data_IF_401564124591
#
_entry.id   IF_401564124591
#
_cell.length_a   1.000
_cell.length_b   1.000
_cell.length_c   1.000
_cell.angle_alpha   90.00
_cell.angle_beta   90.00
_cell.angle_gamma   90.00
#
_symmetry.space_group_name_H-M   'P 1'
#
loop_
_entity.id
_entity.type
_entity.pdbx_description
1 polymer ?
#
# COMPACT_ATOMS: atom_id res chain seq x y z
N UNK A 1 17.07 6.71 5.66
CA UNK A 1 16.74 5.44 4.85
C UNK A 1 15.29 5.11 4.33
N UNK A 2 14.32 5.62 4.92
CA UNK A 2 13.40 6.26 3.77
C UNK A 2 13.99 6.82 2.29
N UNK A 3 14.42 8.04 2.45
CA UNK A 3 14.54 8.84 1.28
C UNK A 3 15.83 7.92 0.93
N UNK A 4 16.81 7.21 0.94
CA UNK A 4 17.54 6.69 0.33
C UNK A 4 17.40 5.24 -0.08
N UNK A 5 15.46 5.35 -0.23
CA UNK A 5 15.45 4.37 -0.88
C UNK A 5 14.59 2.71 -0.59
N UNK A 6 15.05 2.93 0.60
CA UNK A 6 14.50 1.92 1.69
C UNK A 6 12.89 1.61 1.68
N UNK A 7 12.68 0.91 1.74
CA UNK A 7 10.66 0.63 2.18
C UNK A 7 10.63 0.04 3.28
N UNK A 8 10.51 1.25 4.32
CA UNK A 8 10.02 0.45 5.41
C UNK A 8 8.98 -0.17 5.83
N UNK A 9 9.25 -1.30 6.85
CA UNK A 9 8.61 -2.57 6.69
C UNK A 9 7.80 -2.44 7.64
N UNK A 10 6.28 -2.84 7.62
CA UNK A 10 5.25 -3.31 8.21
C UNK A 10 4.98 -4.08 9.22
N UNK A 11 6.20 -4.81 9.05
CA UNK A 11 6.59 -6.09 10.40
C UNK A 11 8.38 -6.33 10.64
N UNK A 12 8.88 -6.87 11.60
CA UNK A 12 9.78 -7.20 11.42
C UNK A 12 9.90 -8.07 10.80
N UNK A 13 9.02 -9.46 10.36
CA UNK A 13 9.16 -10.46 9.65
C UNK A 13 9.66 -9.55 7.77
N UNK A 14 8.27 -8.42 7.80
CA UNK A 14 8.96 -7.68 6.31
C UNK A 14 10.04 -7.47 6.40
N UNK A 15 10.72 -6.66 7.51
CA UNK A 15 12.10 -6.11 7.50
C UNK A 15 13.03 -7.23 7.15
N UNK A 16 13.27 -8.56 8.12
CA UNK A 16 14.17 -9.42 7.94
C UNK A 16 14.31 -9.90 6.24
N UNK A 17 13.48 -10.33 5.96
CA UNK A 17 12.85 -10.63 4.38
C UNK A 17 13.01 -9.47 3.16
N UNK A 18 13.34 -8.52 3.69
CA UNK A 18 13.48 -7.24 2.39
C UNK A 18 14.49 -7.14 1.78
N UNK A 19 14.17 -7.36 0.35
CA UNK A 19 15.69 -7.38 -0.36
C UNK A 19 16.30 -5.81 -0.66
N UNK A 20 16.45 -5.98 0.18
CA UNK A 20 18.03 -4.62 0.44
C UNK A 20 19.43 -5.15 0.75
N UNK A 21 20.64 -4.68 0.82
CA UNK A 21 21.65 -5.16 0.57
C UNK A 21 21.48 -4.89 2.32
N UNK A 22 23.10 -5.53 2.33
CA UNK A 22 22.74 -5.60 4.28
C UNK A 22 23.54 -4.38 4.92
N UNK A 23 24.51 -3.83 3.92
CA UNK A 23 24.75 -2.77 4.18
C UNK A 23 24.44 -1.26 3.43
N UNK A 24 24.75 -0.16 3.52
CA UNK A 24 24.77 0.92 2.58
C UNK A 24 24.80 2.38 2.96
N UNK A 25 25.33 3.54 1.92
CA UNK A 25 25.10 4.42 2.52
C UNK A 25 23.62 5.22 2.23
N UNK A 26 23.85 6.34 3.27
CA UNK A 26 22.18 7.09 3.46
C UNK A 26 22.25 8.71 2.70
N UNK A 27 20.99 8.84 2.18
CA UNK A 27 20.99 9.93 2.16
C UNK A 27 21.23 10.89 3.34
N UNK A 28 22.47 12.00 2.89
CA UNK A 28 23.63 12.93 3.85
C UNK A 28 24.28 12.13 4.52
N UNK A 29 25.21 11.15 3.79
CA UNK A 29 26.50 10.50 4.06
C UNK A 29 26.81 9.70 5.55
N UNK A 30 25.71 9.06 5.83
CA UNK A 30 25.52 8.06 6.39
C UNK A 30 25.65 6.85 6.47
N UNK A 31 25.63 5.91 7.25
CA UNK A 31 25.74 4.72 6.85
C UNK A 31 25.00 3.23 7.07
N UNK A 32 24.15 2.69 6.94
CA UNK A 32 23.53 1.53 7.46
C UNK A 32 23.79 -0.06 7.23
N UNK A 33 23.61 -1.08 8.49
CA UNK A 33 23.93 -2.27 8.77
C UNK A 33 22.65 -2.83 9.01
N UNK A 34 21.90 -3.64 8.79
CA UNK A 34 20.97 -4.57 8.95
C UNK A 34 21.19 -5.25 9.47
N UNK A 35 20.41 -5.97 10.37
CA UNK A 35 21.05 -7.26 11.16
C UNK A 35 19.69 -7.86 11.82
N UNK A 36 19.00 -9.11 12.37
CA UNK A 36 17.61 -9.61 12.50
C UNK A 36 16.59 -9.02 11.95
N UNK A 37 15.73 -8.13 13.49
CA UNK A 37 14.87 -7.60 12.55
C UNK A 37 14.86 -6.05 12.81
N UNK A 38 16.42 -5.10 12.87
CA UNK A 38 17.01 -4.14 12.81
C UNK A 38 17.91 -3.93 12.31
N UNK A 39 18.38 -2.27 12.43
CA UNK A 39 19.48 -1.73 11.60
C UNK A 39 20.36 -0.90 12.57
N UNK A 40 21.38 -0.74 12.76
CA UNK A 40 22.73 0.38 13.20
C UNK A 40 22.73 1.45 11.98
N UNK A 41 22.41 2.26 12.79
CA UNK A 41 22.86 3.78 11.62
C UNK A 41 23.51 4.62 12.29
N UNK A 42 24.52 4.61 11.33
CA UNK A 42 26.17 5.78 11.58
C UNK A 42 26.05 6.88 10.64
N UNK A 43 26.42 7.51 11.63
CA UNK A 43 26.74 9.24 10.66
C UNK A 43 26.71 10.24 11.75
N UNK A 44 27.73 11.14 11.64
CA UNK A 44 28.11 12.23 12.49
C UNK A 44 28.55 11.77 14.22
N UNK A 45 29.64 10.76 13.53
CA UNK A 45 30.19 10.46 14.96
C UNK A 45 29.32 9.86 16.19
N UNK A 46 27.83 9.29 15.32
CA UNK A 46 27.08 8.78 16.29
C UNK A 46 26.33 7.30 16.05
N UNK A 47 26.09 6.24 15.96
CA UNK A 47 25.39 5.44 15.69
C UNK A 47 23.96 5.15 16.55
N UNK A 48 23.07 4.95 15.67
CA UNK A 48 21.83 4.05 16.50
C UNK A 48 21.07 2.90 15.75
N UNK A 49 21.17 1.90 17.01
CA UNK A 49 21.08 0.52 16.93
C UNK A 49 19.63 0.64 17.17
N UNK A 50 18.70 -0.15 16.59
CA UNK A 50 17.51 -0.59 16.48
C UNK A 50 16.73 -1.77 16.50
N UNK A 51 15.49 -2.42 16.44
CA UNK A 51 14.75 -3.05 16.14
C UNK A 51 13.89 -3.06 16.00
N UNK A 52 13.02 -3.33 14.66
CA UNK A 52 11.54 -3.03 14.29
C UNK A 52 10.38 -4.04 15.22
N UNK A 53 9.43 -3.37 15.65
CA UNK A 53 8.46 -4.33 16.76
C UNK A 53 8.25 -5.29 16.00
N UNK A 54 7.11 -6.02 16.09
CA UNK A 54 6.29 -7.56 15.62
C UNK A 54 5.42 -6.89 14.51
N UNK A 55 5.14 -5.92 14.15
CA UNK A 55 4.22 -5.07 13.61
C UNK A 55 4.64 -3.68 12.66
N UNK A 56 6.08 -3.63 12.62
CA UNK A 56 6.61 -2.43 12.34
C UNK A 56 6.79 -1.62 13.32
N UNK A 57 6.66 -1.64 14.69
CA UNK A 57 6.76 -0.55 15.37
C UNK A 57 8.21 -0.16 15.66
N UNK A 58 8.44 1.08 15.77
CA UNK A 58 9.13 1.81 16.37
C UNK A 58 9.27 2.56 17.45
N UNK A 59 10.53 3.05 17.99
CA UNK A 59 10.77 3.31 19.19
C UNK A 59 10.82 2.52 20.31
N UNK A 60 10.66 1.02 20.45
CA UNK A 60 11.12 0.27 20.79
C UNK A 60 12.41 0.35 21.93
N UNK A 61 12.33 0.04 22.92
CA UNK A 61 13.71 -0.21 23.25
C UNK A 61 14.14 -1.38 23.83
N UNK A 62 15.65 -1.84 24.91
CA UNK A 62 16.12 -2.35 25.67
C UNK A 62 16.84 -1.35 26.58
N UNK A 63 17.21 -2.28 27.87
CA UNK A 63 18.03 -1.52 28.69
C UNK A 63 19.31 -0.79 28.27
N UNK A 64 19.77 -2.15 27.66
CA UNK A 64 21.11 -1.86 27.20
C UNK A 64 21.19 -1.17 25.57
N UNK A 65 20.35 -0.97 24.96
CA UNK A 65 20.37 0.13 24.15
C UNK A 65 20.43 1.42 24.52
N UNK A 66 19.35 1.66 25.50
CA UNK A 66 19.64 3.42 26.58
C UNK A 66 21.29 3.07 26.87
N UNK A 67 21.87 2.53 27.89
CA UNK A 67 22.83 2.64 28.45
C UNK A 67 23.91 2.87 27.26
N UNK A 68 24.18 2.27 25.90
CA UNK A 68 24.72 2.44 24.67
C UNK A 68 24.97 3.66 24.18
N UNK A 69 23.39 4.12 23.91
CA UNK A 69 23.21 5.50 24.04
C UNK A 69 23.83 6.38 24.63
N UNK A 70 23.58 6.22 25.94
CA UNK A 70 24.30 7.15 26.59
C UNK A 70 25.34 7.46 27.01
N UNK A 71 26.51 6.01 26.52
CA UNK A 71 28.08 6.03 26.37
C UNK A 71 28.12 6.62 27.84
N UNK A 72 29.55 7.24 27.02
CA UNK A 72 29.75 7.98 28.79
C UNK A 72 29.56 8.75 29.56
N UNK A 73 28.40 9.44 28.95
CA UNK A 73 27.06 10.14 29.37
C UNK A 73 26.26 9.56 30.58
N UNK A 74 26.41 8.34 30.66
CA UNK A 74 24.99 7.42 31.45
C UNK A 74 24.43 7.96 32.83
N UNK A 75 25.91 8.56 33.66
CA UNK A 75 25.68 9.58 34.76
C UNK A 75 24.85 10.69 34.73
N UNK A 76 24.89 11.59 33.14
CA UNK A 76 24.30 12.57 32.76
C UNK A 76 22.76 12.55 32.90
N UNK A 77 22.07 11.15 32.84
CA UNK A 77 20.93 10.82 33.11
C UNK A 77 20.78 10.07 34.27
N UNK A 78 21.18 10.02 35.30
CA UNK A 78 21.00 9.86 36.32
C UNK A 78 21.47 8.08 36.67
N UNK A 79 22.55 7.69 35.79
CA UNK A 79 22.59 6.14 36.24
C UNK A 79 23.81 5.91 36.83
N UNK A 80 24.84 5.14 37.51
CA UNK A 80 25.76 5.24 37.78
C UNK A 80 26.52 3.47 37.04
N UNK A 81 25.65 2.78 36.56
CA UNK A 81 25.92 1.46 35.67
C UNK A 81 24.68 1.74 35.08
N UNK A 82 25.40 0.41 34.10
CA UNK A 82 24.32 0.07 33.12
C UNK A 82 23.01 -0.67 34.34
N UNK A 83 23.62 -1.41 34.53
CA UNK A 83 22.73 -2.24 35.57
C UNK A 83 22.30 -1.44 36.24
N UNK A 84 22.20 -0.56 36.74
CA UNK A 84 21.01 0.76 37.79
C UNK A 84 20.05 1.06 36.90
N UNK A 85 20.56 1.07 35.59
CA UNK A 85 19.30 1.53 34.34
C UNK A 85 18.55 0.22 34.00
N UNK A 86 19.32 -0.93 33.91
CA UNK A 86 18.65 -2.28 33.88
C UNK A 86 17.43 -2.71 35.08
N UNK A 87 17.73 -2.52 35.87
CA UNK A 87 16.98 -2.49 37.12
C UNK A 87 15.90 -1.66 37.67
N UNK A 88 16.11 -0.49 36.66
CA UNK A 88 14.97 0.41 36.43
C UNK A 88 14.13 0.07 35.41
N UNK A 89 14.45 -0.23 34.23
CA UNK A 89 13.55 -0.78 33.25
C UNK A 89 12.66 -1.37 33.96
N UNK A 90 13.55 -2.48 34.78
CA UNK A 90 12.22 -3.67 35.12
C UNK A 90 11.20 -3.45 36.10
N UNK A 91 11.67 -2.23 36.99
CA UNK A 91 10.98 -1.49 38.16
C UNK A 91 9.81 -0.58 37.26
N UNK A 92 10.12 -0.47 36.13
CA UNK A 92 9.25 0.26 35.33
C UNK A 92 7.84 -0.54 34.52
N UNK A 93 8.32 -1.77 33.79
CA UNK A 93 7.77 -2.88 33.67
C UNK A 93 6.83 -3.30 34.61
N UNK A 94 7.37 -3.42 36.16
CA UNK A 94 6.57 -3.84 37.38
C UNK A 94 5.43 -2.94 37.61
N UNK A 95 5.72 -1.48 37.73
CA UNK A 95 4.84 -0.85 37.66
C UNK A 95 3.81 -0.72 36.55
N UNK A 96 3.62 -1.01 35.47
CA UNK A 96 3.14 -1.08 34.31
C UNK A 96 3.49 0.49 33.41
N UNK A 97 4.43 0.87 33.55
CA UNK A 97 5.10 2.45 32.82
C UNK A 97 5.32 1.99 31.62
N UNK A 98 5.76 0.67 31.33
CA UNK A 98 6.56 0.19 30.43
C UNK A 98 5.70 -1.22 29.95
N UNK A 99 5.44 -1.45 29.18
CA UNK A 99 5.08 -2.46 28.20
C UNK A 99 6.27 -3.24 27.80
N UNK A 100 6.01 -4.32 27.80
CA UNK A 100 7.63 -5.48 27.21
C UNK A 100 6.93 -6.35 26.04
N UNK A 101 7.46 -6.80 25.33
CA UNK A 101 7.31 -7.77 23.82
C UNK A 101 7.77 -8.70 24.38
N UNK A 102 7.20 -9.80 23.56
CA UNK A 102 7.50 -11.03 23.63
C UNK A 102 9.11 -11.12 23.80
N UNK A 103 9.93 -10.45 22.65
CA UNK A 103 10.92 -10.13 22.03
C UNK A 103 12.45 -9.55 22.89
N UNK A 104 11.28 -8.71 24.47
CA UNK A 104 12.04 -8.15 24.89
C UNK A 104 12.10 -6.59 24.58
N UNK A 105 11.56 -6.04 23.65
CA UNK A 105 11.38 -4.50 23.37
C UNK A 105 10.40 -4.05 24.57
N UNK A 106 10.86 -2.76 25.10
CA UNK A 106 9.78 -1.97 25.92
C UNK A 106 9.20 -0.65 25.06
N UNK A 107 8.14 -0.74 25.09
CA UNK A 107 7.08 0.62 24.90
C UNK A 107 6.75 1.97 26.10
N UNK A 108 6.69 2.96 26.00
CA UNK A 108 5.89 3.73 26.90
C UNK A 108 4.35 3.40 26.82
N UNK A 109 4.02 2.74 28.18
CA UNK A 109 2.78 2.37 28.46
C UNK A 109 1.87 3.52 27.86
N UNK A 110 0.38 3.25 27.53
CA UNK A 110 -0.67 4.46 27.23
C UNK A 110 -0.35 5.15 25.68
N UNK A 111 1.10 4.89 25.48
CA UNK A 111 1.49 6.05 24.37
C UNK A 111 1.30 5.14 22.97
N UNK A 112 0.54 5.94 22.19
CA UNK A 112 0.08 5.38 20.55
C UNK A 112 1.34 4.79 19.83
N UNK A 113 1.49 3.37 19.26
CA UNK A 113 2.28 3.33 18.81
C UNK A 113 2.71 4.17 17.35
N UNK A 114 4.48 3.82 17.15
CA UNK A 114 4.64 4.83 16.13
C UNK A 114 4.65 3.09 15.28
N UNK A 115 4.72 3.47 14.05
CA UNK A 115 4.91 2.34 12.66
C UNK A 115 6.09 3.09 11.75
N UNK A 116 6.82 2.41 11.51
CA UNK A 116 8.13 2.66 10.62
C UNK A 116 7.55 3.23 9.42
N UNK A 117 5.93 2.56 8.80
CA UNK A 117 5.22 2.96 7.39
C UNK A 117 4.84 4.07 7.41
N UNK A 118 4.77 4.84 8.84
CA UNK A 118 4.45 6.12 9.36
C UNK A 118 5.00 7.04 8.97
N UNK A 119 6.36 6.93 9.30
CA UNK A 119 7.40 7.95 8.73
C UNK A 119 7.50 8.77 7.62
N UNK A 120 7.14 9.96 7.91
CA UNK A 120 6.75 10.80 6.59
C UNK A 120 8.53 11.46 6.23
N UNK A 121 8.91 10.84 5.64
CA UNK A 121 10.27 11.12 4.89
C UNK A 121 9.95 12.18 3.48
N UNK A 122 8.97 12.33 3.67
CA UNK A 122 8.74 13.76 2.88
C UNK A 122 9.73 14.80 3.00
N UNK A 123 9.87 15.67 1.72
CA UNK A 123 10.40 16.76 1.57
C UNK A 123 9.64 18.17 2.02
N UNK A 124 10.10 19.08 2.90
CA UNK A 124 9.30 20.23 3.35
C UNK A 124 8.29 20.81 1.99
N UNK A 125 6.99 20.95 2.32
CA UNK A 125 6.33 21.58 0.81
C UNK A 125 5.65 20.32 -0.50
N UNK A 126 6.36 18.80 0.00
CA UNK A 126 5.15 18.24 -0.89
C UNK A 126 4.41 17.71 -0.20
N UNK A 127 3.33 17.93 -1.24
CA UNK A 127 1.68 18.00 -0.73
C UNK A 127 1.41 16.57 -1.28
N UNK A 128 2.27 15.57 -1.84
CA UNK A 128 1.27 14.67 -2.50
C UNK A 128 1.62 13.23 -1.73
N UNK A 129 0.64 12.71 -1.07
CA UNK A 129 0.59 11.79 0.13
C UNK A 129 1.59 10.86 -0.23
N UNK A 130 2.20 9.75 0.90
CA UNK A 130 2.77 8.65 0.44
C UNK A 130 2.41 7.58 -0.24
N UNK A 131 2.81 6.75 -0.61
CA UNK A 131 2.23 5.50 -1.67
C UNK A 131 1.02 4.98 -1.35
N UNK A 132 1.56 4.47 0.04
CA UNK A 132 0.31 3.21 0.79
C UNK A 132 -0.26 4.32 1.92
N UNK A 133 -0.51 5.60 1.55
CA UNK A 133 -0.94 6.37 2.63
C UNK A 133 -2.09 7.23 1.53
N UNK A 134 -1.96 7.32 0.11
CA UNK A 134 -2.77 8.13 -1.07
C UNK A 134 -4.34 6.47 -1.76
N UNK A 135 -5.33 7.92 -1.02
CA UNK A 135 -6.45 6.85 -1.57
C UNK A 135 -6.61 6.51 -2.27
N UNK A 136 -6.17 7.68 -3.84
CA UNK A 136 -6.12 7.01 -5.19
C UNK A 136 -5.30 5.96 -5.57
N UNK A 137 -4.29 5.61 -4.90
CA UNK A 137 -3.37 4.34 -5.20
C UNK A 137 -4.64 3.24 -4.65
N UNK A 138 -4.85 3.52 -3.23
CA UNK A 138 -5.68 2.37 -2.57
C UNK A 138 -6.53 1.67 -3.17
N UNK A 139 -7.56 2.65 -3.71
CA UNK A 139 -8.92 2.28 -4.41
C UNK A 139 -8.22 1.84 -5.71
N UNK A 140 -7.49 2.01 -6.47
CA UNK A 140 -6.23 1.59 -7.50
C UNK A 140 -6.35 -0.28 -7.26
N UNK A 141 -5.00 -0.38 -5.87
CA UNK A 141 -4.44 -1.21 -5.61
C UNK A 141 -5.97 -2.88 -4.87
N UNK A 142 -6.36 -1.96 -4.38
CA UNK A 142 -7.44 -2.89 -3.44
C UNK A 142 -8.93 -3.36 -4.40
N UNK A 143 -9.52 -2.37 -5.25
CA UNK A 143 -10.87 -2.19 -5.95
C UNK A 143 -10.14 -2.63 -7.60
N UNK A 144 -9.79 -1.80 -7.94
CA UNK A 144 -10.10 -1.97 -9.72
C UNK A 144 -9.05 -3.34 -10.03
N UNK A 145 -7.06 -3.30 -9.28
CA UNK A 145 -7.13 -4.12 -9.77
C UNK A 145 -7.63 -6.04 -9.84
N UNK A 146 -8.64 -5.71 -8.47
CA UNK A 146 -9.18 -6.83 -8.41
C UNK A 146 -10.33 -7.12 -9.85
N UNK A 147 -10.99 -6.08 -9.87
CA UNK A 147 -11.65 -5.52 -11.04
C UNK A 147 -11.24 -6.42 -12.32
N UNK A 148 -9.74 -5.71 -12.49
CA UNK A 148 -9.15 -6.09 -13.72
C UNK A 148 -8.83 -7.64 -14.15
N UNK A 149 -8.39 -7.98 -12.76
CA UNK A 149 -7.68 -9.63 -12.53
C UNK A 149 -9.23 -10.30 -13.33
N UNK A 150 -10.31 -10.01 -12.98
CA UNK A 150 -11.06 -10.86 -13.12
C UNK A 150 -11.90 -10.71 -14.48
N UNK A 151 -11.83 -9.84 -14.97
CA UNK A 151 -12.27 -9.65 -16.44
C UNK A 151 -11.50 -9.99 -16.95
N UNK A 152 -9.87 -10.39 -17.05
CA UNK A 152 -8.81 -10.51 -17.72
C UNK A 152 -9.40 -12.25 -17.62
N UNK A 153 -9.42 -12.66 -16.92
CA UNK A 153 -9.70 -14.50 -16.60
C UNK A 153 -10.95 -14.88 -17.21
N UNK A 154 -12.02 -13.95 -16.90
CA UNK A 154 -13.04 -14.22 -17.91
C UNK A 154 -13.01 -13.82 -19.25
N UNK A 155 -11.98 -12.84 -19.92
CA UNK A 155 -11.53 -12.96 -21.38
C UNK A 155 -11.46 -13.85 -21.82
N UNK A 156 -9.98 -14.59 -21.33
CA UNK A 156 -9.29 -15.72 -21.16
C UNK A 156 -10.65 -17.18 -21.69
N UNK A 157 -11.69 -17.28 -20.92
CA UNK A 157 -12.23 -18.25 -20.95
C UNK A 157 -13.70 -17.90 -22.38
N UNK A 158 -13.92 -16.52 -22.52
CA UNK A 158 -14.72 -16.18 -23.70
C UNK A 158 -13.69 -16.66 -25.07
N UNK A 159 -12.59 -15.89 -25.12
CA UNK A 159 -11.67 -16.55 -26.00
C UNK A 159 -11.56 -17.94 -26.44
N UNK A 160 -11.33 -18.50 -25.71
CA UNK A 160 -11.79 -20.15 -25.00
C UNK A 160 -12.58 -20.37 -26.41
N UNK A 161 -13.60 -20.14 -25.46
CA UNK A 161 -15.35 -20.83 -26.35
C UNK A 161 -15.79 -20.07 -27.84
N UNK A 162 -14.26 -18.57 -28.04
CA UNK A 162 -14.90 -18.21 -29.55
C UNK A 162 -13.90 -19.48 -30.22
N UNK A 163 -12.81 -19.82 -29.81
CA UNK A 163 -12.01 -20.89 -30.40
C UNK A 163 -11.91 -22.27 -30.40
N UNK A 164 -13.12 -22.81 -29.55
CA UNK A 164 -13.46 -24.31 -29.31
C UNK A 164 -15.35 -24.58 -29.99
N UNK A 165 -15.97 -23.85 -29.55
CA UNK A 165 -17.16 -23.53 -29.68
C UNK A 165 -18.01 -23.88 -28.52
N UNK A 166 -16.84 -24.49 -27.65
CA UNK A 166 -17.53 -25.55 -25.88
C UNK A 166 -16.49 -24.95 -25.17
N UNK A 167 -17.55 -25.19 -23.82
CA UNK A 167 -16.83 -24.85 -22.57
C UNK A 167 -17.18 -26.41 -21.76
N UNK A 168 -16.19 -26.48 -20.59
CA UNK A 168 -16.74 -27.92 -19.87
C UNK A 168 -17.71 -26.60 -18.96
N UNK A 169 -17.97 -27.91 -17.67
CA UNK A 169 -18.95 -27.44 -17.20
C UNK A 169 -18.31 -26.25 -15.52
N UNK A 170 -17.31 -26.84 -15.70
CA UNK A 170 -16.00 -25.82 -14.47
C UNK A 170 -16.54 -24.58 -15.14
N UNK A 171 -15.54 -24.28 -16.28
CA UNK A 171 -15.40 -23.17 -17.37
C UNK A 171 -16.38 -22.50 -17.35
N UNK A 172 -17.63 -22.81 -17.75
CA UNK A 172 -18.94 -21.98 -17.22
C UNK A 172 -19.71 -21.46 -16.09
N UNK A 173 -18.99 -22.27 -15.12
CA UNK A 173 -19.14 -21.81 -13.53
C UNK A 173 -18.06 -20.79 -13.59
N UNK A 174 -16.69 -21.22 -13.40
CA UNK A 174 -15.57 -19.87 -13.40
C UNK A 174 -15.93 -18.43 -14.16
N UNK A 175 -16.61 -18.77 -15.46
CA UNK A 175 -16.86 -17.48 -16.16
C UNK A 175 -17.68 -16.63 -15.37
N UNK A 176 -19.03 -17.45 -14.81
CA UNK A 176 -19.62 -16.59 -14.11
C UNK A 176 -19.21 -16.42 -13.17
N UNK A 177 -18.76 -16.76 -12.60
CA UNK A 177 -17.65 -16.20 -11.08
C UNK A 177 -17.01 -14.59 -11.47
N UNK A 178 -16.17 -14.71 -12.62
CA UNK A 178 -15.18 -13.97 -12.49
C UNK A 178 -15.70 -12.54 -13.27
N UNK A 179 -17.11 -12.30 -14.22
CA UNK A 179 -18.23 -12.28 -14.99
C UNK A 179 -18.57 -11.27 -13.85
N UNK A 180 -19.12 -11.62 -12.25
CA UNK A 180 -19.86 -10.96 -11.87
C UNK A 180 -18.91 -10.61 -10.86
N UNK A 181 -18.12 -10.95 -10.39
CA UNK A 181 -17.10 -10.45 -9.46
C UNK A 181 -16.60 -8.97 -10.52
N UNK A 182 -16.04 -9.56 -11.39
CA UNK A 182 -15.32 -8.21 -12.32
C UNK A 182 -16.54 -6.77 -12.03
N UNK A 183 -17.98 -7.16 -12.35
CA UNK A 183 -18.45 -6.15 -12.46
C UNK A 183 -18.89 -5.69 -10.80
N UNK A 184 -19.09 -6.44 -10.06
CA UNK A 184 -18.48 -6.15 -8.85
C UNK A 184 -17.51 -4.91 -8.21
N UNK A 185 -16.56 -5.57 -8.25
CA UNK A 185 -14.90 -4.59 -8.07
C UNK A 185 -15.71 -3.61 -8.87
N UNK A 186 -15.32 -3.64 -10.30
CA UNK A 186 -15.90 -2.24 -10.90
C UNK A 186 -16.94 -0.85 -10.53
N UNK A 187 -17.99 -1.75 -9.59
CA UNK A 187 -18.81 -1.33 -9.66
C UNK A 187 -18.38 -0.11 -7.77
N UNK A 188 -17.67 -0.94 -7.17
CA UNK A 188 -17.04 -0.38 -6.01
C UNK A 188 -16.11 0.14 -5.80
N UNK A 189 -15.14 0.61 -7.06
CA UNK A 189 -14.26 1.29 -7.85
C UNK A 189 -14.84 2.63 -8.09
N UNK A 190 -15.86 2.72 -8.91
CA UNK A 190 -16.78 3.70 -8.95
C UNK A 190 -17.11 4.26 -8.02
N UNK A 191 -17.77 3.64 -7.02
CA UNK A 191 -17.99 4.58 -5.81
C UNK A 191 -17.31 4.83 -5.45
N UNK A 192 -15.62 4.76 -5.10
CA UNK A 192 -14.94 5.09 -4.40
C UNK A 192 -14.36 6.55 -5.42
N UNK A 193 -14.40 6.95 -6.61
CA UNK A 193 -14.70 8.06 -7.24
C UNK A 193 -15.10 9.11 -6.73
N UNK A 194 -16.57 8.67 -6.29
CA UNK A 194 -17.50 9.99 -5.41
C UNK A 194 -17.00 9.93 -3.96
N UNK A 195 -17.33 8.51 -3.49
CA UNK A 195 -16.45 8.62 -1.61
C UNK A 195 -15.64 9.67 -1.47
N UNK A 196 -14.51 9.01 -2.10
CA UNK A 196 -13.18 9.92 -1.73
C UNK A 196 -13.27 11.13 -2.53
N UNK A 197 -14.16 11.89 -3.08
CA UNK A 197 -14.34 13.26 -4.02
C UNK A 197 -13.14 13.51 -4.45
N UNK A 198 -12.59 12.52 -5.48
CA UNK A 198 -11.27 12.51 -6.60
C UNK A 198 -11.09 13.51 -7.06
N UNK A 199 -11.99 14.22 -7.39
CA UNK A 199 -12.18 15.97 -8.24
C UNK A 199 -11.54 17.20 -7.08
N UNK A 200 -11.82 16.71 -6.12
CA UNK A 200 -11.36 17.48 -4.82
C UNK A 200 -9.67 17.53 -4.64
N UNK A 201 -9.59 15.77 -4.55
CA UNK A 201 -8.16 15.59 -3.96
C UNK A 201 -7.29 16.28 -5.33
N UNK A 202 -7.56 15.95 -6.93
CA UNK A 202 -6.93 16.33 -7.80
C UNK A 202 -6.60 17.49 -7.76
N UNK A 203 -7.68 18.40 -7.34
CA UNK A 203 -7.56 20.18 -7.42
C UNK A 203 -6.57 21.23 -6.51
N UNK A 204 -6.83 20.24 -5.28
CA UNK A 204 -6.72 21.20 -3.81
C UNK A 204 -5.68 20.08 -3.15
N UNK A 205 -5.55 19.02 -3.09
CA UNK A 205 -4.64 18.19 -2.28
C UNK A 205 -3.48 17.58 -2.91
N UNK A 206 -3.64 17.96 -4.64
CA UNK A 206 -2.38 17.22 -5.44
C UNK A 206 -1.56 18.39 -5.92
N UNK A 207 -0.47 18.31 -6.65
CA UNK A 207 0.42 18.72 -7.07
C UNK A 207 0.03 19.48 -8.45
N UNK A 208 0.26 20.47 -8.71
CA UNK A 208 -0.57 21.97 -10.04
C UNK A 208 -1.14 20.58 -11.18
N UNK A 209 0.50 19.79 -11.69
CA UNK A 209 0.65 18.78 -12.90
C UNK A 209 -0.79 17.53 -12.89
N UNK A 210 -1.41 17.51 -11.51
CA UNK A 210 -2.37 16.64 -11.45
C UNK A 210 -3.73 17.13 -12.28
N UNK A 211 -3.66 18.09 -12.26
CA UNK A 211 -5.05 18.82 -13.05
C UNK A 211 -5.29 18.37 -14.13
N UNK A 212 -4.28 18.26 -14.89
CA UNK A 212 -4.22 16.94 -16.89
C UNK A 212 -5.43 16.42 -16.54
N UNK A 213 -5.55 15.45 -15.11
CA UNK A 213 -6.10 13.96 -14.96
C UNK A 213 -7.91 14.29 -14.89
N UNK A 214 -8.26 15.54 -14.18
CA UNK A 214 -9.43 15.54 -14.05
C UNK A 214 -9.97 15.65 -14.71
N UNK A 215 -10.01 15.84 -16.40
CA UNK A 215 -10.85 15.48 -17.77
C UNK A 215 -11.11 13.66 -17.49
N UNK A 216 -10.09 12.86 -17.54
CA UNK A 216 -10.16 11.67 -17.19
C UNK A 216 -11.17 11.03 -16.35
N UNK A 217 -11.05 11.49 -15.24
CA UNK A 217 -12.22 11.50 -13.82
C UNK A 217 -13.27 12.18 -14.50
N UNK A 218 -13.78 13.00 -15.11
CA UNK A 218 -14.77 13.58 -15.43
C UNK A 218 -15.60 12.90 -16.51
N UNK A 219 -14.57 12.13 -17.82
CA UNK A 219 -15.35 11.16 -18.31
C UNK A 219 -15.78 9.60 -18.11
N UNK A 220 -14.90 9.34 -16.68
CA UNK A 220 -15.54 8.19 -15.98
C UNK A 220 -16.78 8.63 -14.96
N UNK A 221 -17.23 9.70 -14.92
CA UNK A 221 -18.74 9.89 -13.92
C UNK A 221 -19.36 10.22 -15.17
N UNK A 222 -18.98 10.79 -16.45
CA UNK A 222 -20.16 10.74 -17.20
C UNK A 222 -20.74 9.61 -17.68
N UNK A 223 -19.36 8.58 -17.67
CA UNK A 223 -20.09 7.09 -18.45
C UNK A 223 -20.73 6.18 -17.61
N UNK A 224 -20.21 6.13 -16.39
CA UNK A 224 -20.74 5.53 -15.25
C UNK A 224 -22.28 5.96 -14.53
N UNK A 225 -22.48 7.08 -14.94
CA UNK A 225 -23.95 7.61 -14.91
C UNK A 225 -24.78 6.98 -15.49
N UNK A 226 -24.92 6.47 -17.05
CA UNK A 226 -25.47 6.01 -17.44
C UNK A 226 -26.27 4.65 -17.25
N UNK A 227 -26.12 3.52 -16.27
CA UNK A 227 -26.32 2.33 -15.97
C UNK A 227 -25.89 2.54 -14.68
N UNK A 228 -25.71 3.41 -13.73
CA UNK A 228 -25.04 3.39 -12.06
C UNK A 228 -25.81 2.43 -11.48
N UNK A 229 -27.42 2.62 -11.41
CA UNK A 229 -28.36 2.31 -11.02
C UNK A 229 -28.14 0.31 -11.18
N UNK A 230 -28.49 0.33 -12.44
CA UNK A 230 -28.62 -1.36 -12.75
C UNK A 230 -26.69 -1.92 -12.43
N UNK A 231 -26.03 -1.56 -12.24
CA UNK A 231 -24.61 -2.00 -11.95
C UNK A 231 -24.77 -1.88 -10.77
N UNK A 232 -25.51 -1.31 -9.80
CA UNK A 232 -25.48 -1.03 -8.40
C UNK A 232 -26.01 -2.16 -7.86
N UNK A 233 -27.55 -2.65 -8.25
CA UNK A 233 -28.39 -4.05 -8.58
C UNK A 233 -27.70 -5.00 -8.94
N UNK A 234 -27.37 -5.46 -9.79
CA UNK A 234 -26.22 -6.39 -9.92
C UNK A 234 -25.69 -6.63 -9.26
N UNK A 235 -24.31 -5.81 -8.53
CA UNK A 235 -23.72 -5.99 -7.27
C UNK A 235 -23.88 -6.50 -6.06
N UNK A 236 -25.44 -5.70 -5.46
CA UNK A 236 -26.10 -6.52 -5.00
C UNK A 236 -26.40 -7.95 -4.46
N UNK A 237 -27.38 -8.05 -6.01
CA UNK A 237 -27.65 -9.86 -6.03
C UNK A 237 -26.98 -10.71 -6.45
N UNK A 238 -25.21 -10.08 -6.30
CA UNK A 238 -23.87 -11.17 -6.36
C UNK A 238 -23.30 -11.17 -5.20
N UNK A 239 -23.14 -10.40 -4.16
CA UNK A 239 -22.59 -10.19 -2.83
C UNK A 239 -23.20 -10.10 -1.69
N UNK A 240 -24.44 -10.36 -1.91
CA UNK A 240 -25.61 -10.41 -1.20
C UNK A 240 -26.81 -11.65 -1.36
N UNK A 241 -27.39 -12.58 -0.41
CA UNK A 241 -28.34 -13.16 -1.01
C UNK A 241 -29.38 -12.96 -2.15
N UNK A 242 -29.66 -13.97 -2.67
CA UNK A 242 -30.23 -13.03 -4.03
C UNK A 242 -31.87 -13.04 -3.69
N UNK A 243 -32.12 -11.75 -4.00
CA UNK A 243 -33.55 -11.09 -3.52
C UNK A 243 -34.05 -10.93 -4.78
N UNK A 244 -33.63 -10.62 -5.78
CA UNK A 244 -33.92 -10.41 -7.15
C UNK A 244 -33.53 -10.97 -8.51
N UNK A 245 -33.88 -12.19 -9.21
CA UNK A 245 -33.31 -12.83 -10.32
C UNK A 245 -33.91 -11.54 -11.48
N UNK A 246 -34.91 -11.07 -11.66
CA UNK A 246 -35.45 -10.09 -12.58
C UNK A 246 -34.08 -9.05 -12.92
N UNK A 247 -33.90 -8.52 -11.93
CA UNK A 247 -32.62 -7.38 -11.94
C UNK A 247 -30.90 -8.17 -12.69
N UNK A 248 -30.96 -9.44 -12.56
CA UNK A 248 -29.58 -10.04 -13.03
C UNK A 248 -29.77 -10.43 -14.67
N UNK A 249 -31.47 -10.83 -15.21
CA UNK A 249 -32.12 -10.62 -16.10
C UNK A 249 -31.91 -9.33 -17.27
N UNK A 250 -32.02 -8.60 -16.43
CA UNK A 250 -32.27 -7.27 -17.02
C UNK A 250 -31.20 -6.60 -17.41
N UNK A 251 -29.83 -6.96 -16.86
CA UNK A 251 -28.09 -6.28 -16.37
C UNK A 251 -27.75 -6.97 -18.35
N UNK A 252 -28.25 -8.65 -18.23
CA UNK A 252 -27.50 -9.28 -18.99
C UNK A 252 -28.45 -9.18 -20.27
N UNK A 253 -29.53 -7.97 -20.65
CA UNK A 253 -30.25 -8.01 -21.97
C UNK A 253 -29.73 -7.54 -22.57
N UNK A 254 -29.41 -7.90 -24.17
CA UNK A 254 -28.82 -7.53 -25.03
C UNK A 254 -29.08 -6.48 -25.79
N UNK A 255 -30.34 -5.89 -25.88
CA UNK A 255 -31.05 -4.59 -26.32
C UNK A 255 -30.65 -3.68 -25.77
N UNK A 256 -29.83 -3.55 -24.42
CA UNK A 256 -29.37 -2.63 -23.33
C UNK A 256 -28.13 -2.25 -23.30
N UNK A 257 -27.29 -3.32 -24.29
CA UNK A 257 -25.90 -3.18 -24.46
C UNK A 257 -24.89 -2.89 -23.09
N UNK A 258 -25.78 -2.88 -21.91
CA UNK A 258 -24.68 -2.86 -20.74
C UNK A 258 -23.43 -3.63 -20.67
N UNK A 259 -22.95 -4.42 -20.69
CA UNK A 259 -21.79 -5.39 -21.20
C UNK A 259 -21.07 -4.76 -21.93
N UNK A 260 -21.27 -4.25 -22.89
CA UNK A 260 -20.20 -3.63 -23.77
C UNK A 260 -19.61 -2.11 -22.76
N UNK A 261 -21.27 -1.22 -22.67
CA UNK A 261 -20.73 -0.12 -21.63
C UNK A 261 -19.76 -0.45 -20.32
N UNK A 262 -20.25 -1.24 -19.76
CA UNK A 262 -19.24 -1.88 -18.66
C UNK A 262 -17.67 -2.09 -19.16
N UNK A 263 -17.24 -2.86 -20.30
CA UNK A 263 -16.11 -2.71 -20.61
C UNK A 263 -15.66 -1.50 -21.21
N UNK A 264 -16.28 -0.40 -21.72
CA UNK A 264 -15.84 0.62 -21.94
C UNK A 264 -15.97 1.93 -20.40
N UNK A 265 -16.31 1.45 -19.75
CA UNK A 265 -16.17 2.04 -18.24
C UNK A 265 -14.98 1.48 -17.28
N UNK A 266 -14.20 0.23 -17.66
CA UNK A 266 -13.12 -0.25 -17.11
C UNK A 266 -12.27 0.56 -17.81
N UNK A 267 -12.20 0.67 -18.81
CA UNK A 267 -11.34 0.91 -20.03
C UNK A 267 -11.12 2.12 -19.27
N UNK A 268 -11.76 3.59 -19.39
CA UNK A 268 -11.50 4.92 -19.31
C UNK A 268 -11.07 4.68 -17.59
N UNK A 269 -11.88 3.91 -16.85
CA UNK A 269 -11.21 3.63 -15.31
C UNK A 269 -9.71 3.12 -15.21
N UNK A 270 -9.23 2.22 -16.47
CA UNK A 270 -7.75 1.74 -16.44
C UNK A 270 -6.92 2.89 -17.10
N UNK A 271 -7.57 3.81 -17.62
CA UNK A 271 -7.02 4.91 -18.30
C UNK A 271 -6.46 5.68 -17.24
N UNK A 272 -7.44 6.46 -16.45
CA UNK A 272 -7.50 7.43 -15.41
C UNK A 272 -6.25 6.55 -14.16
N UNK A 273 -6.34 5.77 -13.42
CA UNK A 273 -5.69 4.65 -12.86
C UNK A 273 -3.75 4.75 -13.26
N UNK A 274 -3.71 4.84 -14.80
CA UNK A 274 -2.53 4.60 -15.38
C UNK A 274 -1.78 5.78 -15.37
N UNK A 275 -2.67 6.98 -16.00
CA UNK A 275 -2.15 8.12 -15.99
C UNK A 275 -1.62 9.06 -14.48
N UNK A 276 -2.55 8.50 -13.38
CA UNK A 276 -2.49 8.97 -12.05
C UNK A 276 -1.21 8.49 -11.68
N UNK A 277 -1.06 7.37 -12.14
CA UNK A 277 0.29 6.28 -11.69
C UNK A 277 1.37 7.00 -12.05
N UNK A 278 1.31 7.07 -13.41
CA UNK A 278 2.38 7.96 -14.19
C UNK A 278 3.49 9.45 -13.49
N UNK A 279 2.11 10.04 -13.51
CA UNK A 279 2.64 11.27 -12.51
C UNK A 279 3.07 10.93 -11.05
N UNK A 280 2.43 10.15 -10.56
CA UNK A 280 2.79 9.67 -9.16
C UNK A 280 4.10 9.36 -9.07
N UNK A 281 4.75 8.26 -9.92
CA UNK A 281 6.43 8.25 -10.32
C UNK A 281 7.20 9.07 -10.90
N UNK A 282 6.57 10.00 -11.81
CA UNK A 282 7.33 11.48 -12.47
C UNK A 282 7.29 12.24 -11.15
N UNK A 283 6.68 12.38 -9.94
CA UNK A 283 6.88 13.04 -8.99
C UNK A 283 7.86 12.68 -7.90
N UNK A 284 7.54 11.14 -7.38
CA UNK A 284 8.53 10.76 -6.56
C UNK A 284 9.73 10.92 -6.64
N UNK A 285 9.74 10.38 -8.43
CA UNK A 285 11.55 10.51 -9.02
C UNK A 285 12.21 11.91 -8.55
N UNK A 286 11.07 13.11 -9.13
CA UNK A 286 11.62 14.50 -8.94
C UNK A 286 11.69 14.96 -7.40
N UNK A 287 10.87 14.29 -6.58
CA UNK A 287 11.29 14.82 -5.11
C UNK A 287 12.43 13.88 -4.17
N UNK A 288 12.92 13.09 -5.07
CA UNK A 288 13.82 12.12 -4.47
C UNK A 288 13.47 10.77 -3.58
N UNK A 289 11.79 10.49 -3.42
CA UNK A 289 11.42 9.45 -2.91
C UNK A 289 11.33 7.79 -3.12
N UNK A 290 12.66 7.74 -3.65
CA UNK A 290 13.01 6.75 -3.77
C UNK A 290 12.66 5.11 -3.20
N UNK A 291 11.99 5.25 -2.42
CA UNK A 291 11.45 3.88 -1.76
C UNK A 291 9.99 3.73 -2.02
N UNK A 292 9.67 4.82 -2.88
CA UNK A 292 7.77 4.67 -3.63
C UNK A 292 7.72 4.68 -5.28
N UNK A 293 9.28 4.34 -5.88
CA UNK A 293 9.26 3.97 -6.64
C UNK A 293 8.96 2.59 -7.33
N UNK A 294 7.97 2.15 -8.00
CA UNK A 294 7.95 0.76 -9.18
C UNK A 294 9.48 0.46 -9.89
N UNK A 295 9.43 1.33 -10.56
CA UNK A 295 10.51 1.23 -11.16
C UNK A 295 12.34 0.78 -11.36
N UNK A 296 12.08 0.87 -9.53
CA UNK A 296 13.00 0.01 -9.12
C UNK A 296 13.29 -1.70 -9.18
N UNK A 297 12.16 -1.85 -8.50
CA UNK A 297 11.35 -3.02 -8.48
C UNK A 297 11.95 -4.42 -8.91
N UNK A 298 11.87 -3.80 -10.41
CA UNK A 298 11.66 -4.49 -11.61
C UNK A 298 13.61 -4.73 -12.17
N UNK A 299 13.88 -3.16 -11.71
CA UNK A 299 15.44 -3.71 -12.14
C UNK A 299 16.33 -4.64 -11.46
N UNK A 300 15.73 -4.83 -10.41
CA UNK A 300 16.54 -5.62 -9.07
C UNK A 300 15.94 -7.35 -9.51
N UNK A 301 14.75 -7.54 -10.05
CA UNK A 301 13.93 -8.61 -9.98
C UNK A 301 14.30 -9.05 -11.35
N UNK A 302 15.16 -8.28 -12.66
CA UNK A 302 15.42 -8.55 -14.00
C UNK A 302 16.79 -9.07 -13.87
N UNK A 303 17.81 -8.63 -12.58
CA UNK A 303 18.85 -8.94 -12.50
C UNK A 303 19.24 -10.34 -11.86
N UNK A 304 18.52 -10.58 -10.92
CA UNK A 304 18.05 -12.43 -10.51
C UNK A 304 17.81 -12.99 -11.67
N UNK A 305 16.41 -13.23 -12.29
CA UNK A 305 16.49 -13.71 -13.68
C UNK A 305 17.48 -14.42 -14.34
N UNK A 306 18.27 -13.45 -14.37
CA UNK A 306 19.76 -13.63 -15.47
C UNK A 306 20.88 -13.71 -14.97
N UNK A 307 20.77 -14.12 -13.50
CA UNK A 307 21.87 -15.07 -13.12
C UNK A 307 21.57 -16.39 -12.25
N UNK A 308 19.89 -16.95 -12.57
CA UNK A 308 19.58 -18.18 -12.09
C UNK A 308 19.30 -18.99 -13.64
#
# INVERSE_FOLDING_TARGET
MQRSGIQMPNSAYGWVYAEIPMSGELEGGGHYYKHGVGCDVRGSGKSVDFDFGNKGEIGGFDAWWLAKFAGENLRGYGFDTAGALDEYVDLLISAGDLTQTSDGLCFVSGVKPLYAVDVDGRRPGDILPLKDKDPILMLHAQQFQAADLMRKNYGKIIEKLKKRDRLSLNEKINARIYLSTWLGFLRVTCEGFFTLQIRRLLREERPEEFGEIVAQHDAVLKLEKKHRDALRELRNNTFHPQRNVQARREFFDSEKSRIQWAHELHNEVARFFSSYRIQCESHYFVQGRLSELDIRRNGVRRRKEAVS
#
